data_IF_318402214697
#
_entry.id   IF_318402214697
#
_cell.length_a   1.000
_cell.length_b   1.000
_cell.length_c   1.000
_cell.angle_alpha   90.00
_cell.angle_beta   90.00
_cell.angle_gamma   90.00
#
_symmetry.space_group_name_H-M   'P 1'
#
loop_
_entity.id
_entity.type
_entity.pdbx_description
1 polymer ?
#
# COMPACT_ATOMS: atom_id res chain seq x y z
N UNK A 1 9.12 9.98 35.67
CA UNK A 1 9.13 9.94 34.31
C UNK A 1 9.02 8.34 33.57
N UNK A 2 7.54 8.71 33.27
CA UNK A 2 6.77 8.00 33.00
C UNK A 2 6.03 8.07 30.99
N UNK A 3 6.88 8.61 30.47
CA UNK A 3 6.04 8.97 29.38
C UNK A 3 6.71 8.73 28.22
N UNK A 4 8.05 8.02 28.27
CA UNK A 4 8.78 7.88 26.90
C UNK A 4 8.77 6.87 26.29
N UNK A 5 7.96 5.52 26.97
CA UNK A 5 8.14 4.13 25.97
C UNK A 5 6.93 4.19 25.15
N UNK A 6 5.97 4.40 25.96
CA UNK A 6 4.00 4.83 25.11
C UNK A 6 4.55 4.76 23.32
N UNK A 7 5.74 5.83 22.94
CA UNK A 7 5.76 6.67 22.05
C UNK A 7 6.68 5.78 20.84
N UNK A 8 7.65 4.83 21.34
CA UNK A 8 8.87 4.50 20.63
C UNK A 8 7.50 2.84 20.16
N UNK A 9 7.28 2.43 20.37
CA UNK A 9 6.52 1.05 20.12
C UNK A 9 5.26 1.38 18.53
N UNK A 10 4.69 2.85 19.48
CA UNK A 10 4.22 3.33 17.91
C UNK A 10 4.60 3.99 16.55
N UNK A 11 5.24 4.02 16.92
CA UNK A 11 6.35 4.34 15.53
C UNK A 11 7.01 3.66 15.05
N UNK A 12 7.25 2.52 15.48
CA UNK A 12 7.68 0.63 15.34
C UNK A 12 6.87 0.58 14.00
N UNK A 13 5.21 0.44 14.92
CA UNK A 13 4.41 0.07 14.01
C UNK A 13 3.77 0.71 12.88
N UNK A 14 3.82 2.20 12.90
CA UNK A 14 3.84 3.18 11.81
C UNK A 14 4.55 2.80 10.86
N UNK A 15 6.09 2.81 11.12
CA UNK A 15 6.58 2.08 9.99
C UNK A 15 6.89 0.89 8.96
N UNK A 16 6.46 0.12 9.96
CA UNK A 16 5.80 -1.41 9.27
C UNK A 16 4.90 -1.01 8.57
N UNK A 17 3.54 -0.57 8.79
CA UNK A 17 2.36 -0.30 8.18
C UNK A 17 2.67 0.50 6.83
N UNK A 18 3.68 1.86 6.77
CA UNK A 18 4.26 2.33 5.61
C UNK A 18 4.92 1.65 4.92
N UNK A 19 5.62 0.49 5.25
CA UNK A 19 6.64 -0.34 4.22
C UNK A 19 5.61 -1.17 3.84
N UNK A 20 4.45 -1.78 4.35
CA UNK A 20 3.68 -2.62 4.00
C UNK A 20 2.65 -1.88 2.72
N UNK A 21 2.13 -0.83 2.89
CA UNK A 21 1.63 -0.02 2.13
C UNK A 21 1.86 0.61 0.81
N UNK A 22 3.28 1.07 0.74
CA UNK A 22 4.06 1.18 -0.19
C UNK A 22 4.46 0.08 -0.92
N UNK A 23 4.73 -1.12 -0.70
CA UNK A 23 4.86 -2.49 -1.49
C UNK A 23 3.28 -3.05 -2.39
N UNK A 24 2.58 -2.55 -1.18
CA UNK A 24 1.53 -2.71 -1.90
C UNK A 24 0.78 -1.62 -3.26
N UNK A 25 1.22 -0.72 -3.22
CA UNK A 25 1.35 0.64 -4.32
C UNK A 25 2.50 -0.31 -5.32
N UNK A 26 3.69 -0.49 -5.16
CA UNK A 26 4.53 -1.15 -6.21
C UNK A 26 4.32 -2.21 -7.53
N UNK A 27 3.55 -3.44 -6.39
CA UNK A 27 2.63 -4.44 -6.89
C UNK A 27 1.50 -3.74 -7.79
N UNK A 28 0.34 -3.11 -7.28
CA UNK A 28 -0.45 -2.70 -8.01
C UNK A 28 0.32 -2.07 -9.17
N UNK A 29 1.24 -1.34 -9.20
CA UNK A 29 1.46 -0.55 -10.54
C UNK A 29 2.44 -1.12 -11.70
N UNK A 30 3.05 -2.24 -10.86
CA UNK A 30 3.25 -3.01 -11.98
C UNK A 30 2.72 -4.29 -12.94
N UNK A 31 1.41 -4.73 -12.03
CA UNK A 31 0.66 -5.36 -12.58
C UNK A 31 -0.07 -4.71 -13.41
N UNK A 32 -0.36 -3.31 -13.25
CA UNK A 32 -1.18 -1.61 -14.33
C UNK A 32 -0.11 -1.87 -15.91
N UNK A 33 0.84 -1.96 -15.29
CA UNK A 33 1.82 -1.50 -16.33
C UNK A 33 2.36 -2.85 -17.50
N UNK A 34 1.70 -4.21 -16.83
CA UNK A 34 1.79 -5.41 -17.49
C UNK A 34 1.03 -5.51 -18.28
N UNK A 35 -0.27 -4.62 -18.12
CA UNK A 35 -1.47 -4.74 -18.48
C UNK A 35 -2.67 -6.38 -18.84
N UNK A 36 -3.44 -6.75 -19.22
CA UNK A 36 -4.08 -7.28 -19.61
C UNK A 36 -4.77 -8.22 -17.60
N UNK A 37 -4.55 -7.53 -16.67
CA UNK A 37 -5.89 -7.73 -15.60
C UNK A 37 -6.48 -6.79 -15.35
N UNK A 38 -7.76 -7.39 -15.01
CA UNK A 38 -8.68 -6.84 -14.50
C UNK A 38 -8.52 -5.43 -13.20
N UNK A 39 -8.79 -4.11 -12.96
CA UNK A 39 -8.95 -3.37 -11.47
C UNK A 39 -9.08 -4.22 -10.46
N UNK A 40 -9.96 -4.94 -10.59
CA UNK A 40 -10.68 -5.64 -9.29
C UNK A 40 -10.03 -6.77 -8.98
N UNK A 41 -8.95 -7.35 -9.85
CA UNK A 41 -8.35 -8.29 -9.59
C UNK A 41 -7.02 -8.09 -9.11
N UNK A 42 -6.43 -6.45 -9.70
CA UNK A 42 -4.82 -6.05 -9.13
C UNK A 42 -5.25 -5.35 -7.72
N UNK A 43 -6.64 -5.03 -7.18
CA UNK A 43 -6.76 -4.72 -6.01
C UNK A 43 -6.99 -5.94 -4.60
N UNK A 44 -7.31 -6.85 -5.00
CA UNK A 44 -7.75 -8.34 -4.73
C UNK A 44 -6.08 -8.97 -4.18
N UNK A 45 -4.59 -8.72 -5.38
CA UNK A 45 -3.82 -8.94 -5.14
C UNK A 45 -3.24 -7.87 -4.46
N UNK A 46 -2.95 -7.12 -4.86
CA UNK A 46 -2.23 -6.07 -4.16
C UNK A 46 -2.67 -5.50 -2.86
N UNK A 47 -3.84 -6.14 -1.85
CA UNK A 47 -4.93 -5.37 -1.06
C UNK A 47 -4.56 -3.91 -0.88
N UNK A 48 -5.26 -3.00 -2.07
CA UNK A 48 -5.66 -2.27 -2.08
C UNK A 48 -7.13 -2.11 -2.46
N UNK A 49 -7.93 -0.47 -1.92
CA UNK A 49 -9.13 -1.00 -2.55
C UNK A 49 -8.82 -0.43 -4.42
N UNK A 50 -10.11 -0.48 -5.21
CA UNK A 50 -9.96 -0.69 -6.47
C UNK A 50 -9.90 1.06 -6.68
N UNK A 51 -10.67 2.14 -5.89
CA UNK A 51 -10.11 3.01 -5.94
C UNK A 51 -8.87 3.69 -6.31
N UNK A 52 -7.97 2.97 -5.18
CA UNK A 52 -6.66 3.15 -5.34
C UNK A 52 -5.92 2.87 -6.61
N UNK A 53 -5.92 1.70 -7.33
CA UNK A 53 -5.69 1.24 -8.21
C UNK A 53 -6.06 1.94 -9.06
N UNK A 54 -7.26 2.56 -9.68
CA UNK A 54 -7.42 3.37 -10.51
C UNK A 54 -6.76 4.97 -10.35
N UNK A 55 -6.21 5.61 -8.74
CA UNK A 55 -5.80 6.61 -9.08
C UNK A 55 -4.35 6.13 -9.25
N UNK A 56 -3.73 4.82 -9.31
CA UNK A 56 -2.06 4.91 -9.48
C UNK A 56 -2.33 4.52 -10.70
N UNK A 57 -3.62 3.97 -11.69
CA UNK A 57 -3.66 3.92 -13.18
C UNK A 57 -3.59 5.13 -13.54
N UNK A 58 -4.53 6.58 -13.42
CA UNK A 58 -4.86 7.76 -13.74
C UNK A 58 -3.14 8.62 -13.76
N UNK A 59 -1.79 8.07 -12.70
CA UNK A 59 -0.68 8.56 -12.66
C UNK A 59 0.19 8.04 -13.30
N UNK A 60 0.34 6.63 -14.21
CA UNK A 60 1.22 6.15 -14.81
C UNK A 60 0.94 6.33 -16.11
#
# INVERSE_FOLDING_TARGET
MFLTEYNEEKVMEKERQEGRQERNIEVASDMLKAGGMSVSFIAQISRLSEEDVLKIQEKL
#
